data_IF_543405632070
#
_entry.id   IF_543405632070
#
_cell.length_a   1.000
_cell.length_b   1.000
_cell.length_c   1.000
_cell.angle_alpha   90.00
_cell.angle_beta   90.00
_cell.angle_gamma   90.00
#
_symmetry.space_group_name_H-M   'P 1'
#
loop_
_entity.id
_entity.type
_entity.pdbx_description
1 polymer ?
#
# COMPACT_ATOMS: atom_id res chain seq x y z
N UNK A 1 -12.99 3.45 -10.19
CA UNK A 1 -13.75 4.16 -8.72
C UNK A 1 -12.42 4.70 -8.72
N UNK A 2 -11.95 6.63 -8.44
CA UNK A 2 -11.18 6.95 -8.04
C UNK A 2 -10.45 6.74 -6.72
N UNK A 3 -9.35 6.06 -6.49
CA UNK A 3 -9.46 6.44 -4.74
C UNK A 3 -9.65 7.33 -4.18
N UNK A 4 -10.14 7.70 -2.82
CA UNK A 4 -10.28 9.20 -2.19
C UNK A 4 -9.19 9.45 -1.47
N UNK A 5 -8.74 10.45 -1.38
CA UNK A 5 -7.42 11.27 -1.59
C UNK A 5 -7.94 11.25 -0.13
N UNK A 6 -6.53 11.12 1.55
CA UNK A 6 -7.02 11.63 2.89
C UNK A 6 -7.11 13.42 2.86
N UNK A 7 -7.79 13.61 3.59
CA UNK A 7 -7.54 14.91 3.90
C UNK A 7 -6.52 15.75 4.22
N UNK A 8 -6.01 14.74 4.99
CA UNK A 8 -4.41 15.28 5.56
C UNK A 8 -3.42 14.98 4.58
N UNK A 9 -3.34 14.36 3.70
CA UNK A 9 -2.36 13.74 2.59
C UNK A 9 -2.24 14.45 1.36
N UNK A 10 -0.91 14.62 1.13
CA UNK A 10 -0.94 15.63 -0.23
C UNK A 10 -1.65 14.39 -1.51
N UNK A 11 -2.67 14.85 -2.18
CA UNK A 11 -3.09 14.04 -3.88
C UNK A 11 -2.26 13.43 -4.50
N UNK A 12 -1.13 13.76 -4.74
CA UNK A 12 0.33 13.86 -5.74
C UNK A 12 0.68 12.47 -4.75
N UNK A 13 1.29 12.93 -3.79
CA UNK A 13 2.13 11.39 -2.91
C UNK A 13 1.12 10.03 -2.67
N UNK A 14 -0.22 10.93 -2.23
CA UNK A 14 -1.12 9.53 -2.59
C UNK A 14 -1.24 8.85 -4.17
N UNK A 15 -1.66 9.34 -4.60
CA UNK A 15 -1.54 8.58 -5.70
C UNK A 15 -0.22 7.90 -6.61
N UNK A 16 0.75 8.24 -5.89
CA UNK A 16 1.76 7.57 -6.40
C UNK A 16 2.13 6.69 -4.99
N UNK A 17 1.75 7.23 -4.14
CA UNK A 17 1.69 5.54 -3.43
C UNK A 17 1.03 4.46 -3.32
N UNK A 18 0.05 4.70 -3.63
CA UNK A 18 -1.31 4.04 -4.51
C UNK A 18 -1.04 3.17 -5.75
N UNK A 19 0.06 3.78 -6.57
CA UNK A 19 0.44 3.18 -7.92
C UNK A 19 1.87 2.23 -7.60
N UNK A 20 2.62 2.78 -6.27
CA UNK A 20 3.39 1.55 -5.81
C UNK A 20 2.66 0.22 -5.02
N UNK A 21 1.98 0.55 -4.40
CA UNK A 21 1.51 0.03 -3.41
C UNK A 21 0.71 -1.34 -4.39
N UNK A 22 0.26 -1.01 -5.47
CA UNK A 22 -0.57 -1.68 -6.27
C UNK A 22 0.52 -2.54 -7.42
N UNK A 23 1.82 -1.99 -7.74
CA UNK A 23 2.80 -2.58 -8.57
C UNK A 23 3.51 -3.92 -7.36
N UNK A 24 3.21 -3.56 -5.98
CA UNK A 24 3.97 -4.43 -5.10
C UNK A 24 3.02 -5.58 -4.91
N UNK A 25 1.79 -5.00 -4.66
CA UNK A 25 0.64 -6.34 -4.34
C UNK A 25 0.61 -7.09 -5.75
N UNK A 26 0.65 -6.45 -7.23
CA UNK A 26 0.63 -7.51 -8.42
C UNK A 26 1.92 -8.44 -8.38
N UNK A 27 2.81 -8.15 -7.62
CA UNK A 27 3.69 -9.32 -7.65
C UNK A 27 3.86 -10.16 -7.22
N UNK A 28 3.37 -10.20 -5.55
CA UNK A 28 2.82 -10.92 -4.77
C UNK A 28 1.62 -11.97 -4.96
N UNK A 29 0.73 -11.14 -5.33
CA UNK A 29 -0.19 -11.91 -6.45
C UNK A 29 0.05 -13.01 -7.39
N UNK A 30 0.80 -12.83 -8.30
CA UNK A 30 1.61 -13.44 -9.50
C UNK A 30 2.03 -14.83 -8.62
N UNK A 31 3.08 -14.22 -7.83
CA UNK A 31 3.61 -15.31 -7.10
C UNK A 31 2.92 -16.31 -5.96
N UNK A 32 1.50 -16.08 -6.05
CA UNK A 32 1.01 -16.86 -5.39
C UNK A 32 0.04 -16.69 -3.94
N UNK A 33 0.80 -15.68 -3.50
CA UNK A 33 0.36 -14.71 -2.20
C UNK A 33 -0.82 -14.05 -2.36
N UNK A 34 -0.82 -14.07 -1.18
CA UNK A 34 -2.49 -13.22 -0.65
C UNK A 34 -2.29 -11.61 0.18
N UNK A 35 -3.11 -10.96 0.29
CA UNK A 35 -3.05 -9.85 0.64
C UNK A 35 -2.89 -9.66 2.01
N UNK A 36 -2.60 -10.77 3.52
CA UNK A 36 -1.92 -10.80 4.15
C UNK A 36 -0.45 -10.66 4.17
N UNK A 37 0.24 -11.52 2.69
CA UNK A 37 1.67 -11.47 3.10
C UNK A 37 1.99 -10.11 2.50
N UNK A 38 1.19 -9.68 1.53
CA UNK A 38 1.79 -8.44 1.23
C UNK A 38 1.66 -6.88 2.42
N UNK A 39 0.69 -6.75 3.29
CA UNK A 39 0.74 -6.25 4.45
C UNK A 39 2.10 -6.56 5.38
N UNK A 40 2.77 -8.20 5.45
CA UNK A 40 3.65 -8.18 5.95
C UNK A 40 5.04 -7.85 5.22
N UNK A 41 5.05 -8.13 4.05
CA UNK A 41 6.39 -7.72 3.58
C UNK A 41 6.74 -5.93 3.67
N UNK A 42 5.60 -4.66 3.90
CA UNK A 42 5.58 -3.40 4.33
C UNK A 42 5.76 -3.55 5.96
N UNK A 43 5.78 -4.43 6.59
CA UNK A 43 5.69 -4.54 8.12
C UNK A 43 4.33 -4.03 8.54
N UNK A 44 3.57 -4.08 8.60
CA UNK A 44 2.18 -3.82 8.42
C UNK A 44 0.88 -5.29 9.43
N UNK A 45 0.68 -4.99 10.25
CA UNK A 45 0.10 -6.15 10.89
C UNK A 45 -1.68 -6.60 10.06
N UNK A 46 -1.50 -7.73 9.53
CA UNK A 46 -2.71 -8.75 8.45
C UNK A 46 -4.02 -8.22 9.03
N UNK A 47 -4.26 -8.23 10.19
CA UNK A 47 -5.46 -8.87 11.24
C UNK A 47 -6.96 -8.16 10.34
N UNK A 48 -7.38 -9.38 9.82
CA UNK A 48 -8.63 -9.49 9.28
C UNK A 48 -8.90 -8.51 7.63
N UNK A 49 -7.51 -8.35 7.06
CA UNK A 49 -7.31 -8.15 5.90
C UNK A 49 -7.67 -9.37 4.69
N UNK A 50 -8.69 -9.25 4.54
CA UNK A 50 -8.73 -10.62 3.02
C UNK A 50 -8.79 -9.74 1.75
N UNK A 51 -8.85 -8.60 1.62
CA UNK A 51 -9.10 -7.71 0.19
C UNK A 51 -7.73 -6.98 -0.40
N UNK A 52 -7.62 -7.22 -1.60
CA UNK A 52 -6.35 -6.63 -2.04
C UNK A 52 -6.59 -4.80 -2.39
N UNK A 53 -7.68 -4.41 -2.44
CA UNK A 53 -8.05 -2.88 -2.42
C UNK A 53 -7.51 -2.53 -1.38
N UNK A 54 -8.34 -3.48 0.18
CA UNK A 54 -7.48 -3.16 1.30
C UNK A 54 -6.16 -2.85 1.86
N UNK A 55 -5.86 -4.08 1.47
CA UNK A 55 -3.91 -4.15 0.97
C UNK A 55 -3.45 -2.99 0.34
N UNK A 56 -4.34 -2.76 -0.69
CA UNK A 56 -3.19 -1.29 -1.28
C UNK A 56 -3.36 -0.04 -0.60
N UNK A 57 -4.32 0.11 -0.05
CA UNK A 57 -5.13 1.29 0.60
C UNK A 57 -4.50 1.61 2.04
N UNK A 58 -3.79 0.24 2.54
CA UNK A 58 -3.20 0.48 3.87
C UNK A 58 -1.66 0.53 3.76
N UNK A 59 -1.23 0.20 2.39
CA UNK A 59 0.02 0.09 2.42
C UNK A 59 0.67 1.37 1.77
N UNK A 60 -0.34 1.80 1.03
CA UNK A 60 0.01 3.25 0.35
C UNK A 60 -0.12 4.57 1.67
N UNK A 61 -0.69 4.16 2.75
CA UNK A 61 -1.21 5.23 3.84
C UNK A 61 0.16 4.93 4.67
N UNK A 62 0.75 3.85 4.59
CA UNK A 62 2.12 3.64 5.41
C UNK A 62 3.23 4.12 4.58
N UNK A 63 3.52 3.99 3.38
CA UNK A 63 4.12 4.83 2.66
C UNK A 63 4.46 6.47 3.08
N UNK A 64 3.03 7.06 2.45
CA UNK A 64 3.31 8.33 3.29
C UNK A 64 3.08 8.52 4.54
N UNK A 65 3.04 7.89 5.78
CA UNK A 65 2.98 8.04 6.89
C UNK A 65 4.51 8.18 6.98
N UNK A 66 5.55 7.10 6.22
CA UNK A 66 6.92 7.26 6.71
C UNK A 66 7.11 8.07 5.29
N UNK A 67 8.15 9.26 6.18
CA UNK A 67 8.92 10.01 5.29
C UNK A 67 10.03 8.54 4.83
N UNK A 68 10.06 8.78 3.25
CA UNK A 68 10.93 7.77 2.81
C UNK A 68 12.42 8.60 2.90
N UNK A 69 12.78 7.41 4.08
CA UNK A 69 14.59 8.17 4.21
C UNK A 69 15.15 7.68 2.77
N UNK A 70 15.35 9.01 1.97
CA UNK A 70 16.58 8.68 0.71
C UNK A 70 17.48 7.82 1.07
N UNK A 71 17.68 6.58 0.62
CA UNK A 71 18.80 6.01 0.89
C UNK A 71 20.14 7.06 0.04
N UNK A 72 21.02 7.28 1.43
CA UNK A 72 22.04 7.81 0.98
C UNK A 72 22.59 7.65 0.18
#
# INVERSE_FOLDING_TARGET
MTPSVPDHLNPIQWHQAVAVSRQECARIFRDGGAPHDALVAFGLSATGVTSWERAVDLIAAEICARPVKRAA
#
